data_IF_622542814353
#
_entry.id   IF_622542814353
#
_cell.length_a   1.000
_cell.length_b   1.000
_cell.length_c   1.000
_cell.angle_alpha   90.00
_cell.angle_beta   90.00
_cell.angle_gamma   90.00
#
_symmetry.space_group_name_H-M   'P 1'
#
loop_
_entity.id
_entity.type
_entity.pdbx_description
1 polymer ?
#
# COMPACT_ATOMS: atom_id res chain seq x y z
N UNK A 1 -18.99 -36.73 -12.25
CA UNK A 1 -17.88 -35.94 -12.90
C UNK A 1 -17.75 -34.20 -12.48
N UNK A 2 -19.34 -33.63 -12.87
CA UNK A 2 -19.24 -32.33 -11.85
C UNK A 2 -18.83 -31.78 -11.09
N UNK A 3 -19.24 -32.34 -9.76
CA UNK A 3 -18.53 -31.91 -8.53
C UNK A 3 -16.72 -32.45 -8.47
N UNK A 4 -16.41 -33.10 -9.05
CA UNK A 4 -14.76 -33.65 -9.72
C UNK A 4 -14.23 -32.01 -10.13
N UNK A 5 -14.79 -31.62 -10.99
CA UNK A 5 -14.22 -30.61 -12.36
C UNK A 5 -14.48 -29.56 -11.24
N UNK A 6 -15.73 -29.29 -10.34
CA UNK A 6 -15.49 -28.00 -9.66
C UNK A 6 -14.39 -27.70 -8.55
N UNK A 7 -14.70 -29.02 -7.82
CA UNK A 7 -13.27 -28.96 -6.89
C UNK A 7 -11.89 -29.08 -6.97
N UNK A 8 -11.74 -29.27 -8.63
CA UNK A 8 -10.51 -29.44 -9.18
C UNK A 8 -10.30 -27.94 -9.33
N UNK A 9 -11.27 -26.93 -10.06
CA UNK A 9 -10.89 -25.70 -10.68
C UNK A 9 -11.02 -24.81 -9.42
N UNK A 10 -11.55 -25.07 -8.13
CA UNK A 10 -11.36 -24.19 -7.23
C UNK A 10 -10.21 -24.27 -6.30
N UNK A 11 -9.28 -25.94 -6.39
CA UNK A 11 -8.06 -25.93 -5.89
C UNK A 11 -7.20 -25.44 -6.84
N UNK A 12 -7.45 -25.22 -8.41
CA UNK A 12 -6.39 -24.15 -9.27
C UNK A 12 -6.13 -22.86 -9.38
N UNK A 13 -7.74 -22.13 -8.90
CA UNK A 13 -7.52 -20.97 -8.64
C UNK A 13 -7.20 -20.62 -7.25
N UNK A 14 -7.09 -21.05 -6.39
CA UNK A 14 -6.29 -21.06 -5.16
C UNK A 14 -5.10 -21.35 -5.09
N UNK A 15 -4.90 -21.98 -6.27
CA UNK A 15 -2.83 -22.32 -6.14
C UNK A 15 -2.60 -21.03 -7.23
N UNK A 16 -3.25 -20.72 -8.11
CA UNK A 16 -2.67 -19.23 -8.48
C UNK A 16 -2.77 -18.29 -7.75
N UNK A 17 -3.55 -17.69 -6.62
CA UNK A 17 -4.09 -16.91 -5.81
C UNK A 17 -2.55 -16.53 -4.78
N UNK A 18 -2.23 -18.38 -4.64
CA UNK A 18 -1.28 -18.02 -3.87
C UNK A 18 0.31 -18.09 -4.33
N UNK A 19 0.01 -18.77 -5.13
CA UNK A 19 1.28 -17.72 -6.30
C UNK A 19 1.65 -16.53 -6.41
N UNK A 20 0.36 -15.93 -6.96
CA UNK A 20 0.40 -14.64 -7.07
C UNK A 20 0.82 -13.63 -5.45
N UNK A 21 0.32 -14.02 -4.81
CA UNK A 21 0.72 -13.71 -2.97
C UNK A 21 2.20 -13.87 -2.54
N UNK A 22 2.10 -15.10 -2.85
CA UNK A 22 4.20 -15.00 -3.15
C UNK A 22 4.90 -14.36 -3.38
N UNK A 23 4.30 -13.75 -4.79
CA UNK A 23 5.15 -12.88 -5.59
C UNK A 23 5.67 -11.74 -5.29
N UNK A 24 3.75 -11.44 -4.18
CA UNK A 24 3.93 -10.49 -3.91
C UNK A 24 4.99 -9.79 -2.37
N UNK A 25 5.16 -10.97 -1.77
CA UNK A 25 5.78 -10.92 -0.89
C UNK A 25 7.45 -11.30 -0.86
N UNK A 26 7.71 -11.57 -1.80
CA UNK A 26 9.26 -11.66 -2.55
C UNK A 26 9.50 -10.02 -2.75
N UNK A 27 8.84 -8.99 -2.87
CA UNK A 27 8.97 -7.93 -3.47
C UNK A 27 9.09 -7.23 -2.45
N UNK A 28 8.25 -7.31 -1.42
CA UNK A 28 8.20 -6.91 0.24
C UNK A 28 9.45 -7.16 0.57
N UNK A 29 10.21 -8.37 0.61
CA UNK A 29 11.27 -8.57 1.11
C UNK A 29 12.69 -7.88 0.48
N UNK A 30 12.21 -7.89 -0.67
CA UNK A 30 13.50 -7.26 -1.94
C UNK A 30 13.25 -5.63 -1.25
N UNK A 31 12.11 -4.83 -1.58
CA UNK A 31 11.89 -4.24 -0.74
C UNK A 31 12.61 -3.43 0.55
N UNK A 32 12.22 -4.05 1.67
CA UNK A 32 13.35 -4.26 2.62
C UNK A 32 14.44 -4.17 2.67
N UNK A 33 15.39 -5.10 1.36
CA UNK A 33 16.71 -5.50 1.72
C UNK A 33 17.47 -4.00 0.65
N UNK A 34 16.58 -3.67 -0.45
CA UNK A 34 16.50 -1.95 -0.59
C UNK A 34 16.39 -1.19 -0.03
N UNK A 35 15.74 -0.54 0.91
CA UNK A 35 15.48 -0.20 1.90
C UNK A 35 17.02 -0.20 3.05
N UNK A 36 17.15 -1.33 2.96
CA UNK A 36 18.78 -1.56 4.09
C UNK A 36 19.75 -1.09 2.95
N UNK A 37 20.09 -1.42 1.97
CA UNK A 37 21.03 -0.69 1.15
C UNK A 37 20.86 1.10 1.08
N UNK A 38 19.57 1.38 1.19
CA UNK A 38 19.50 3.10 1.43
C UNK A 38 19.79 3.58 2.09
N UNK A 39 20.06 2.60 3.79
CA UNK A 39 20.36 3.40 4.70
C UNK A 39 22.01 3.07 4.65
N UNK A 40 22.31 2.10 4.17
CA UNK A 40 23.80 2.05 4.07
C UNK A 40 24.75 2.81 3.30
N UNK A 41 23.82 3.60 2.23
CA UNK A 41 24.36 4.35 1.02
C UNK A 41 24.34 5.96 2.30
N UNK A 42 23.52 6.18 3.39
CA UNK A 42 23.39 7.49 3.84
C UNK A 42 24.57 7.01 5.17
N UNK A 43 24.81 5.81 5.34
CA UNK A 43 26.22 5.79 6.19
C UNK A 43 27.62 5.70 5.79
N UNK A 44 27.81 5.22 4.20
CA UNK A 44 29.06 4.60 3.90
C UNK A 44 28.86 4.67 2.50
N UNK A 45 28.49 5.51 1.98
CA UNK A 45 28.39 5.80 0.46
C UNK A 45 29.38 5.08 -0.17
N UNK A 46 28.93 4.25 -1.44
CA UNK A 46 29.11 4.11 -2.58
C UNK A 46 29.04 4.52 -4.09
N UNK A 47 30.59 4.81 -4.24
CA UNK A 47 30.41 5.80 -5.25
C UNK A 47 29.51 5.33 -6.97
N UNK A 48 29.62 3.97 -6.70
CA UNK A 48 28.98 3.36 -8.24
C UNK A 48 27.24 3.54 -8.09
N UNK A 49 27.08 3.62 -6.65
CA UNK A 49 25.15 3.20 -6.43
C UNK A 49 24.92 5.23 -6.55
N UNK A 50 23.94 4.97 -6.96
CA UNK A 50 23.79 6.43 -6.99
C UNK A 50 22.40 6.59 -5.91
N UNK A 51 22.49 7.29 -5.38
CA UNK A 51 21.52 7.27 -4.29
C UNK A 51 19.72 7.57 -4.73
N UNK A 52 19.48 8.44 -5.73
CA UNK A 52 18.47 8.53 -6.07
C UNK A 52 17.59 7.28 -6.88
N UNK A 53 19.00 7.01 -7.79
CA UNK A 53 18.49 6.11 -8.68
C UNK A 53 17.83 4.68 -7.76
N UNK A 54 18.85 4.61 -6.86
CA UNK A 54 18.39 3.52 -5.98
C UNK A 54 17.12 3.49 -4.97
N UNK A 55 16.44 4.73 -4.81
CA UNK A 55 15.40 5.56 -4.35
C UNK A 55 14.09 5.20 -5.03
N UNK A 56 14.46 5.80 -6.19
CA UNK A 56 12.97 5.42 -7.29
C UNK A 56 13.01 3.68 -7.50
N UNK A 57 14.07 3.08 -7.80
CA UNK A 57 13.94 1.71 -7.55
C UNK A 57 13.29 1.06 -6.67
N UNK A 58 13.53 1.18 -5.19
CA UNK A 58 12.91 1.07 -4.00
C UNK A 58 11.50 1.48 -4.29
N UNK A 59 11.10 2.75 -4.57
CA UNK A 59 9.80 2.98 -4.75
C UNK A 59 8.96 2.38 -5.30
N UNK A 60 9.38 2.39 -6.61
CA UNK A 60 8.77 1.58 -7.63
C UNK A 60 8.04 0.18 -7.16
N UNK A 61 9.41 -0.45 -6.78
CA UNK A 61 9.10 -2.29 -6.14
C UNK A 61 8.07 -2.11 -5.37
N UNK A 62 8.27 -0.65 -4.39
CA UNK A 62 7.71 -1.10 -3.41
C UNK A 62 6.48 -0.91 -3.46
N UNK A 63 5.72 0.49 -4.11
CA UNK A 63 4.30 0.39 -4.97
C UNK A 63 3.79 -0.35 -5.33
N UNK A 64 4.56 -1.02 -6.59
CA UNK A 64 4.16 -1.46 -8.12
C UNK A 64 4.66 -3.13 -7.55
N UNK A 65 5.87 -3.35 -7.35
CA UNK A 65 6.27 -4.95 -7.11
C UNK A 65 5.68 -5.55 -5.58
N UNK A 66 5.32 -4.85 -4.64
CA UNK A 66 4.71 -5.17 -3.37
C UNK A 66 3.41 -4.73 -3.53
N UNK A 67 2.74 -3.63 -3.26
CA UNK A 67 1.39 -3.09 -2.50
C UNK A 67 0.76 -3.50 -3.84
N UNK A 68 0.69 -3.18 -4.95
CA UNK A 68 0.06 -3.43 -6.53
C UNK A 68 -0.33 -5.29 -6.45
N UNK A 69 0.52 -5.66 -6.31
CA UNK A 69 0.72 -6.98 -6.50
C UNK A 69 -0.31 -7.86 -5.64
N UNK A 70 0.02 -7.51 -4.29
CA UNK A 70 -0.96 -7.75 -3.30
C UNK A 70 -2.71 -7.55 -3.76
N UNK A 71 -3.00 -6.49 -3.60
CA UNK A 71 -3.98 -6.01 -4.22
C UNK A 71 -4.71 -6.57 -5.28
N UNK A 72 -3.77 -7.06 -6.57
CA UNK A 72 -3.81 -7.85 -7.58
C UNK A 72 -4.52 -9.17 -7.22
N UNK A 73 -3.43 -9.88 -5.76
CA UNK A 73 -3.90 -11.24 -5.81
C UNK A 73 -5.06 -11.38 -4.77
N UNK A 74 -5.04 -10.37 -3.73
CA UNK A 74 -6.10 -10.23 -3.00
C UNK A 74 -8.46 -9.72 -3.67
N UNK A 75 -7.75 -9.00 -4.90
CA UNK A 75 -9.05 -8.23 -5.09
C UNK A 75 -9.94 -10.07 -5.98
N UNK A 76 -8.29 -10.70 -6.78
CA UNK A 76 -8.78 -12.06 -7.20
C UNK A 76 -9.58 -12.86 -6.77
N UNK A 77 -8.49 -12.60 -5.45
CA UNK A 77 -9.25 -13.68 -4.43
C UNK A 77 -10.87 -13.62 -4.05
N UNK A 78 -11.10 -12.17 -3.53
CA UNK A 78 -12.22 -11.96 -3.39
C UNK A 78 -12.99 -12.02 -4.50
N UNK A 79 -12.93 -12.02 -5.64
CA UNK A 79 -13.46 -11.35 -6.85
C UNK A 79 -13.06 -12.73 -7.60
N UNK A 80 -13.24 -13.89 -7.90
CA UNK A 80 -12.80 -14.56 -9.09
C UNK A 80 -12.80 -14.83 -10.12
N UNK A 81 -12.47 -15.34 -10.81
CA UNK A 81 -12.87 -15.28 -12.65
C UNK A 81 -13.78 -16.27 -12.68
N UNK A 82 -14.98 -15.53 -13.35
CA UNK A 82 -16.03 -17.31 -13.82
C UNK A 82 -15.90 -17.90 -14.99
N UNK A 83 -14.75 -17.34 -15.70
CA UNK A 83 -14.41 -18.31 -17.43
C UNK A 83 -13.36 -18.46 -17.40
N UNK A 84 -12.74 -19.52 -17.70
CA UNK A 84 -11.19 -19.82 -18.12
C UNK A 84 -10.59 -18.87 -18.77
N UNK A 85 -11.13 -18.37 -19.91
CA UNK A 85 -10.55 -17.26 -20.69
C UNK A 85 -10.81 -15.77 -19.96
N UNK A 86 -11.35 -15.08 -18.83
CA UNK A 86 -10.90 -14.47 -17.71
C UNK A 86 -9.88 -14.89 -17.32
N UNK A 87 -9.65 -15.63 -16.43
CA UNK A 87 -8.80 -16.49 -15.35
C UNK A 87 -7.28 -16.34 -16.49
N UNK A 88 -6.95 -16.50 -17.64
CA UNK A 88 -5.97 -16.59 -18.46
C UNK A 88 -6.08 -15.08 -18.57
N UNK A 89 -6.52 -13.82 -19.02
CA UNK A 89 -6.47 -12.63 -19.60
C UNK A 89 -5.63 -12.21 -17.57
N UNK A 90 -6.47 -12.48 -16.83
CA UNK A 90 -5.69 -12.21 -15.34
C UNK A 90 -4.17 -12.47 -14.92
N UNK A 91 -4.18 -13.76 -15.28
CA UNK A 91 -2.88 -14.43 -15.53
C UNK A 91 -2.32 -13.42 -16.13
N UNK A 92 -2.16 -13.26 -17.47
CA UNK A 92 -1.17 -12.74 -18.85
C UNK A 92 -0.80 -10.94 -18.16
N UNK A 93 -2.30 -10.51 -17.87
CA UNK A 93 -1.74 -9.37 -16.74
C UNK A 93 -1.32 -9.28 -15.49
N UNK A 94 -0.95 -10.04 -14.73
CA UNK A 94 -0.78 -10.25 -13.61
C UNK A 94 1.39 -11.21 -14.24
N UNK A 95 1.77 -11.57 -15.18
CA UNK A 95 2.78 -11.92 -15.37
C UNK A 95 3.69 -10.41 -16.04
N UNK A 96 2.72 -10.23 -16.68
CA UNK A 96 3.30 -8.83 -17.39
C UNK A 96 3.57 -7.79 -16.92
N UNK A 97 2.89 -7.33 -15.88
CA UNK A 97 3.21 -6.54 -15.10
C UNK A 97 4.03 -6.77 -13.91
N UNK A 98 4.68 -7.92 -13.65
CA UNK A 98 6.02 -8.61 -12.82
C UNK A 98 7.12 -8.40 -14.14
N UNK A 99 7.17 -8.89 -15.27
CA UNK A 99 7.99 -8.15 -16.52
C UNK A 99 8.35 -6.53 -16.12
N UNK A 100 7.02 -5.69 -15.94
CA UNK A 100 8.04 -4.19 -16.20
C UNK A 100 8.45 -4.20 -14.73
N UNK A 101 8.07 -4.43 -13.48
CA UNK A 101 8.62 -4.32 -12.37
C UNK A 101 10.00 -5.01 -11.99
N UNK A 102 10.34 -5.78 -12.61
CA UNK A 102 11.56 -6.78 -12.39
C UNK A 102 12.59 -5.51 -13.90
N UNK A 103 11.61 -4.93 -14.60
CA UNK A 103 12.55 -3.99 -15.74
C UNK A 103 13.23 -2.78 -15.02
N UNK A 104 11.84 -2.26 -13.88
CA UNK A 104 12.25 -1.13 -13.28
C UNK A 104 13.07 -1.32 -11.97
N UNK A 105 13.28 -2.75 -11.72
CA UNK A 105 14.12 -2.65 -10.69
C UNK A 105 15.17 -2.86 -11.02
N UNK A 106 15.77 -3.54 -12.22
CA UNK A 106 17.15 -3.34 -13.14
C UNK A 106 17.84 -2.11 -13.88
N UNK A 107 16.61 -1.28 -14.65
CA UNK A 107 16.90 -0.16 -15.43
C UNK A 107 16.86 0.73 -13.82
N UNK A 108 16.49 1.21 -13.07
CA UNK A 108 16.65 2.47 -12.62
C UNK A 108 17.84 2.58 -11.84
N UNK A 109 17.94 1.60 -11.15
CA UNK A 109 19.45 2.00 -10.41
C UNK A 109 20.87 2.00 -11.33
N UNK A 110 20.23 1.62 -13.03
CA UNK A 110 22.19 1.79 -13.88
C UNK A 110 21.57 2.61 -14.49
N UNK A 111 20.91 3.57 -14.43
CA UNK A 111 20.77 4.39 -15.52
C UNK A 111 19.35 5.71 -15.29
N UNK A 112 18.97 5.59 -13.67
CA UNK A 112 18.13 6.42 -13.57
C UNK A 112 16.60 6.56 -14.31
N UNK A 113 15.94 8.05 -14.50
CA UNK A 113 15.34 8.26 -15.54
C UNK A 113 15.95 8.51 -17.11
N UNK A 114 15.70 7.29 -17.45
CA UNK A 114 16.23 7.20 -18.74
C UNK A 114 15.12 6.21 -19.99
N UNK A 115 15.39 5.80 -21.06
CA UNK A 115 14.43 4.83 -22.05
C UNK A 115 14.33 3.59 -21.22
N UNK A 116 15.04 2.88 -20.83
CA UNK A 116 14.19 1.87 -20.46
C UNK A 116 13.25 1.80 -18.97
N UNK A 117 13.98 2.37 -18.04
CA UNK A 117 13.14 2.39 -16.65
C UNK A 117 11.87 3.52 -16.75
N UNK A 118 12.22 4.31 -18.22
CA UNK A 118 10.67 5.18 -18.65
C UNK A 118 9.40 4.01 -19.23
N UNK A 119 10.52 3.28 -20.12
CA UNK A 119 9.61 2.39 -20.95
C UNK A 119 8.57 0.95 -20.10
N UNK A 120 9.64 0.54 -19.05
CA UNK A 120 9.03 -0.02 -18.36
C UNK A 120 8.14 0.37 -17.30
N UNK A 121 8.31 1.29 -16.46
CA UNK A 121 7.21 2.24 -16.18
C UNK A 121 5.68 2.58 -16.79
N UNK A 122 5.50 3.20 -17.88
CA UNK A 122 4.89 3.16 -18.85
C UNK A 122 3.97 1.67 -18.95
N UNK A 123 5.35 0.93 -19.46
CA UNK A 123 4.48 -0.21 -19.71
C UNK A 123 3.46 -0.74 -18.51
N UNK A 124 3.91 -0.71 -17.45
CA UNK A 124 3.02 -1.01 -16.10
C UNK A 124 1.87 -0.18 -15.75
N UNK A 125 2.30 0.97 -16.42
CA UNK A 125 0.80 2.09 -16.00
C UNK A 125 -0.38 1.30 -16.99
N UNK A 126 0.37 1.13 -18.75
CA UNK A 126 -0.89 0.15 -19.57
C UNK A 126 -1.41 -0.50 -19.19
N UNK A 127 -0.54 -1.55 -18.13
CA UNK A 127 -1.32 -2.61 -18.03
C UNK A 127 -1.98 -2.49 -17.10
N UNK A 128 -1.59 -1.75 -15.93
CA UNK A 128 -2.66 -1.35 -14.83
C UNK A 128 -4.05 -0.88 -15.06
N UNK A 129 -4.13 0.11 -16.06
CA UNK A 129 -5.34 0.48 -17.06
C UNK A 129 -5.97 -0.81 -17.69
N UNK A 130 -5.20 -1.87 -17.88
CA UNK A 130 -5.72 -3.44 -18.62
C UNK A 130 -6.35 -3.59 -17.25
N UNK A 131 -5.44 -4.09 -16.46
CA UNK A 131 -5.99 -4.97 -15.08
C UNK A 131 -7.49 -4.01 -14.46
N UNK A 132 -7.29 -3.27 -14.57
CA UNK A 132 -8.56 -1.88 -13.86
C UNK A 132 -9.93 -2.42 -14.70
N UNK A 133 -9.88 -1.88 -16.03
CA UNK A 133 -10.49 -2.06 -17.04
C UNK A 133 -11.51 -3.23 -16.70
N UNK A 134 -10.72 -4.76 -16.90
CA UNK A 134 -10.90 -6.19 -17.00
C UNK A 134 -11.29 -6.28 -15.52
N UNK A 135 -10.98 -6.07 -14.47
CA UNK A 135 -11.74 -6.59 -13.17
C UNK A 135 -12.83 -5.73 -13.86
N UNK A 136 -12.65 -4.44 -13.31
CA UNK A 136 -14.60 -3.75 -13.74
C UNK A 136 -15.20 -4.40 -14.60
N UNK A 137 -15.13 -4.54 -15.31
CA UNK A 137 -16.04 -5.58 -16.38
C UNK A 137 -16.29 -6.55 -15.91
N UNK A 138 -15.44 -7.20 -15.05
CA UNK A 138 -16.05 -8.92 -14.43
C UNK A 138 -16.61 -8.64 -13.52
N UNK A 139 -16.39 -7.87 -12.42
CA UNK A 139 -17.34 -7.77 -11.45
C UNK A 139 -18.82 -6.70 -11.93
N UNK A 140 -18.83 -6.30 -12.36
CA UNK A 140 -20.23 -5.43 -13.15
C UNK A 140 -20.97 -6.20 -14.00
N UNK A 141 -20.39 -6.97 -14.87
CA UNK A 141 -21.53 -8.24 -15.30
C UNK A 141 -21.57 -9.20 -14.75
N UNK A 142 -21.49 -9.76 -13.23
CA UNK A 142 -22.12 -10.69 -12.15
C UNK A 142 -22.99 -9.74 -11.54
N UNK A 143 -24.07 -10.13 -11.79
CA UNK A 143 -25.00 -9.25 -10.93
C UNK A 143 -25.09 -10.02 -9.65
N UNK A 144 -24.72 -11.32 -9.10
CA UNK A 144 -24.80 -11.87 -8.16
C UNK A 144 -23.74 -10.99 -7.10
N UNK A 145 -22.58 -11.15 -7.77
CA UNK A 145 -21.38 -10.98 -6.78
C UNK A 145 -21.75 -9.38 -6.65
N UNK A 146 -22.09 -8.29 -7.63
CA UNK A 146 -22.71 -7.07 -7.51
C UNK A 146 -23.36 -6.77 -6.13
N UNK A 147 -24.98 -7.86 -6.12
CA UNK A 147 -25.48 -7.22 -5.38
C UNK A 147 -25.32 -7.78 -4.22
N UNK A 148 -24.74 -8.80 -3.89
CA UNK A 148 -23.82 -9.03 -2.62
C UNK A 148 -23.29 -8.64 -1.82
N UNK A 149 -21.93 -8.25 -2.64
CA UNK A 149 -21.12 -7.47 -2.34
C UNK A 149 -20.81 -5.81 -2.89
N UNK A 150 -22.45 -5.14 -2.96
CA UNK A 150 -22.35 -4.12 -2.91
C UNK A 150 -21.36 -3.04 -2.81
N UNK A 151 -21.37 -2.38 -1.75
CA UNK A 151 -20.23 -1.31 -0.76
C UNK A 151 -19.09 -1.76 -0.85
N UNK A 152 -18.45 -2.87 -0.96
CA UNK A 152 -17.07 -3.58 -1.14
C UNK A 152 -16.24 -3.03 -2.25
N UNK A 153 -17.62 -3.61 -3.73
CA UNK A 153 -16.72 -3.14 -5.26
C UNK A 153 -17.30 -1.78 -4.94
N UNK A 154 -18.47 -1.18 -5.01
CA UNK A 154 -17.93 0.37 -4.67
C UNK A 154 -16.71 0.89 -4.27
N UNK A 155 -16.41 0.79 -2.96
CA UNK A 155 -14.54 1.23 -2.34
C UNK A 155 -14.02 0.58 -3.58
N UNK A 156 -13.82 -0.47 -4.06
CA UNK A 156 -13.49 -0.57 -4.94
C UNK A 156 -13.16 -0.21 -6.58
N UNK A 157 -14.46 0.04 -6.84
CA UNK A 157 -14.48 1.02 -8.09
C UNK A 157 -13.77 2.38 -7.69
N UNK A 158 -13.87 3.27 -6.82
CA UNK A 158 -13.00 4.60 -6.38
C UNK A 158 -11.23 3.72 -6.13
N UNK A 159 -11.53 2.79 -5.43
CA UNK A 159 -9.79 2.35 -5.86
C UNK A 159 -9.44 2.46 -6.78
N UNK A 160 -9.74 1.92 -7.89
CA UNK A 160 -9.18 1.51 -9.44
C UNK A 160 -9.83 2.70 -10.21
N UNK A 161 -10.36 4.01 -9.89
CA UNK A 161 -10.36 5.00 -10.46
C UNK A 161 -9.22 6.15 -10.00
N UNK A 162 -8.88 5.88 -8.40
CA UNK A 162 -7.71 6.72 -8.13
C UNK A 162 -6.40 5.94 -8.83
N UNK A 163 -6.07 4.69 -8.84
CA UNK A 163 -5.38 4.33 -9.35
C UNK A 163 -5.18 4.70 -11.05
N UNK A 164 -5.91 4.77 -11.46
CA UNK A 164 -5.90 5.44 -12.76
C UNK A 164 -5.34 7.04 -12.87
N UNK A 165 -6.30 7.52 -12.07
CA UNK A 165 -5.71 9.16 -11.92
C UNK A 165 -4.86 9.59 -11.40
N UNK A 166 -4.20 8.31 -10.50
CA UNK A 166 -2.87 9.02 -10.29
C UNK A 166 -2.05 8.80 -11.15
N UNK A 167 -2.31 8.61 -12.31
CA UNK A 167 -0.95 8.38 -13.08
C UNK A 167 -0.62 9.56 -13.92
N UNK A 168 -2.05 10.34 -14.24
CA UNK A 168 -1.41 12.65 -14.05
C UNK A 168 -0.31 12.67 -13.95
N UNK A 169 0.34 12.54 -12.92
CA UNK A 169 1.10 12.83 -11.87
C UNK A 169 2.61 12.47 -13.09
N UNK A 170 3.06 11.21 -13.10
CA UNK A 170 3.93 10.36 -14.03
C UNK A 170 4.25 11.07 -14.87
N UNK A 171 2.68 11.11 -15.95
CA UNK A 171 2.32 11.91 -17.33
C UNK A 171 3.02 13.16 -17.45
N UNK A 172 3.15 13.92 -15.98
CA UNK A 172 3.51 15.16 -16.12
C UNK A 172 4.70 15.06 -15.72
N UNK A 173 5.82 14.70 -15.50
CA UNK A 173 7.20 14.35 -15.35
C UNK A 173 7.58 15.01 -16.39
N UNK A 174 7.40 13.98 -17.46
CA UNK A 174 7.89 14.21 -18.46
C UNK A 174 8.00 15.80 -19.66
N UNK A 175 6.70 16.21 -19.76
CA UNK A 175 6.80 17.34 -19.61
C UNK A 175 7.35 18.67 -19.40
N UNK A 176 7.52 18.04 -17.64
CA UNK A 176 7.97 19.43 -16.31
C UNK A 176 9.65 19.14 -16.82
N UNK A 177 10.14 18.18 -17.12
CA UNK A 177 11.45 17.34 -17.44
C UNK A 177 11.93 18.16 -18.36
N UNK A 178 10.97 18.12 -19.36
CA UNK A 178 11.96 18.32 -20.83
C UNK A 178 12.11 20.18 -20.54
N UNK A 179 10.89 20.54 -20.02
CA UNK A 179 11.14 22.31 -19.51
C UNK A 179 11.98 22.49 -18.96
N UNK A 180 12.93 21.72 -18.02
CA UNK A 180 14.06 22.47 -17.43
C UNK A 180 13.46 22.40 -15.93
N UNK A 181 12.25 22.07 -15.32
CA UNK A 181 11.38 22.66 -14.25
C UNK A 181 11.92 21.10 -13.26
N UNK A 182 12.63 20.14 -13.19
CA UNK A 182 13.08 19.20 -12.78
C UNK A 182 13.56 19.78 -10.98
N UNK A 183 12.97 19.29 -10.03
CA UNK A 183 13.26 19.88 -9.02
C UNK A 183 12.55 20.84 -8.35
N UNK A 184 11.53 21.26 -9.34
CA UNK A 184 11.11 22.69 -8.98
C UNK A 184 9.64 22.17 -7.76
N UNK A 185 8.74 23.60 -7.86
CA UNK A 185 7.15 23.47 -7.22
C UNK A 185 6.61 22.11 -8.03
N UNK A 186 6.02 22.66 -9.71
CA UNK A 186 5.56 21.66 -10.48
C UNK A 186 5.79 19.99 -9.99
N UNK A 187 7.56 19.99 -10.43
CA UNK A 187 7.95 18.67 -10.45
C UNK A 187 7.38 17.93 -9.09
N UNK A 188 7.69 18.21 -8.16
CA UNK A 188 7.10 18.16 -6.47
C UNK A 188 5.72 17.93 -6.31
N UNK A 189 5.12 18.70 -7.47
CA UNK A 189 4.09 18.91 -7.11
C UNK A 189 2.79 17.46 -8.08
N UNK A 190 3.78 17.05 -9.42
CA UNK A 190 3.20 16.03 -10.14
C UNK A 190 3.75 14.41 -9.25
N UNK A 191 4.77 14.63 -8.24
CA UNK A 191 5.54 13.55 -7.39
C UNK A 191 4.19 13.22 -6.15
N UNK A 192 4.03 14.25 -5.02
CA UNK A 192 2.96 14.29 -4.91
C UNK A 192 1.73 14.11 -5.11
N UNK A 193 0.74 14.40 -6.02
CA UNK A 193 0.12 14.15 -6.90
C UNK A 193 -0.72 12.52 -7.13
N UNK A 194 0.60 12.01 -7.86
CA UNK A 194 0.69 10.42 -7.68
C UNK A 194 0.88 9.68 -6.12
N UNK A 195 1.47 10.09 -5.42
CA UNK A 195 1.27 9.08 -4.31
C UNK A 195 0.00 9.55 -3.62
N UNK A 196 -0.14 11.14 -3.20
CA UNK A 196 -1.78 10.94 -3.17
C UNK A 196 -2.62 9.94 -2.96
N UNK A 197 -2.93 9.80 -4.62
CA UNK A 197 -4.28 9.47 -5.10
C UNK A 197 -3.46 7.80 -5.22
N UNK A 198 -2.31 7.35 -5.03
CA UNK A 198 -2.01 6.30 -4.57
C UNK A 198 -2.47 5.56 -3.14
N UNK A 199 -1.46 6.14 -1.85
CA UNK A 199 -2.28 5.86 -0.28
C UNK A 199 -3.06 6.46 -0.11
N UNK A 200 -3.58 7.20 -0.46
CA UNK A 200 -5.07 7.61 0.14
C UNK A 200 -6.10 7.10 -0.71
N UNK A 201 -6.20 7.36 -1.96
CA UNK A 201 -6.77 6.86 -3.25
C UNK A 201 -6.97 4.97 -3.00
N UNK A 202 -6.55 4.88 -4.15
CA UNK A 202 -6.00 3.54 -4.35
C UNK A 202 -6.00 2.45 -3.20
N UNK A 203 -4.80 2.79 -2.49
CA UNK A 203 -4.85 1.97 -1.56
C UNK A 203 -5.60 1.60 -0.23
N UNK A 204 -5.90 2.88 0.50
CA UNK A 204 -7.17 2.93 1.32
C UNK A 204 -8.42 2.12 0.79
N UNK A 205 -8.82 2.93 -0.08
CA UNK A 205 -10.07 2.24 -0.45
C UNK A 205 -10.10 1.06 -0.69
N UNK A 206 -8.71 0.42 -1.72
CA UNK A 206 -9.02 -1.22 -1.38
C UNK A 206 -8.64 -1.73 -0.15
N UNK A 207 -8.20 -1.42 0.58
CA UNK A 207 -8.15 -1.79 1.80
C UNK A 207 -10.01 -1.92 2.80
N UNK A 208 -10.57 -0.54 2.53
CA UNK A 208 -11.96 -0.85 2.89
C UNK A 208 -12.51 -1.71 2.29
N UNK A 209 -12.48 -1.31 1.03
CA UNK A 209 -13.32 -2.60 -0.19
C UNK A 209 -13.35 -3.72 0.55
N UNK A 210 -12.03 -4.28 0.67
CA UNK A 210 -11.24 -5.66 1.06
C UNK A 210 -11.73 -5.72 2.38
N UNK A 211 -11.90 -5.25 3.38
CA UNK A 211 -12.48 -5.21 4.99
C UNK A 211 -13.97 -5.10 4.82
N UNK A 212 -14.93 -4.92 3.75
CA UNK A 212 -15.86 -4.90 4.07
C UNK A 212 -16.61 -6.09 3.48
N UNK A 213 -15.80 -6.75 2.22
CA UNK A 213 -15.82 -7.76 1.58
C UNK A 213 -15.59 -8.89 2.53
N UNK A 214 -14.71 -9.00 3.31
CA UNK A 214 -14.61 -9.66 4.40
C UNK A 214 -15.36 -10.04 5.78
N UNK A 215 -16.00 -8.71 6.01
CA UNK A 215 -17.45 -8.53 7.09
C UNK A 215 -18.56 -9.50 6.56
N UNK A 216 -18.90 -9.07 5.18
CA UNK A 216 -19.61 -9.70 4.35
C UNK A 216 -19.79 -11.37 3.99
N UNK A 217 -18.40 -11.42 3.92
CA UNK A 217 -18.25 -12.80 3.21
C UNK A 217 -18.32 -13.94 4.28
N UNK A 218 -18.17 -13.54 6.07
CA UNK A 218 -18.55 -13.95 7.33
C UNK A 218 -19.38 -13.85 7.52
N UNK A 219 -20.47 -13.42 7.00
CA UNK A 219 -21.80 -13.05 7.05
C UNK A 219 -21.82 -12.12 8.49
N UNK A 220 -21.06 -11.18 8.89
CA UNK A 220 -20.75 -10.44 9.61
C UNK A 220 -21.98 -9.24 9.43
N UNK A 221 -23.06 -8.96 10.46
CA UNK A 221 -24.08 -7.47 10.08
C UNK A 221 -23.32 -6.53 10.65
N UNK A 222 -23.38 -5.62 10.20
CA UNK A 222 -23.10 -4.67 10.15
C UNK A 222 -23.64 -3.04 10.13
N UNK A 223 -24.07 -1.66 10.47
CA UNK A 223 -24.86 -1.23 10.45
C UNK A 223 -24.97 -0.16 8.78
N UNK A 224 -25.87 -0.58 8.07
CA UNK A 224 -25.56 0.25 6.46
C UNK A 224 -25.85 1.47 6.41
N UNK A 225 -26.21 2.38 7.49
CA UNK A 225 -26.04 3.69 7.59
C UNK A 225 -24.74 4.27 7.79
N UNK A 226 -23.71 3.68 8.81
CA UNK A 226 -22.50 4.16 9.48
C UNK A 226 -21.58 3.67 7.95
N UNK A 227 -21.52 2.63 7.82
CA UNK A 227 -21.21 1.88 6.39
C UNK A 227 -21.10 2.83 5.37
N UNK A 228 -22.43 3.94 4.52
CA UNK A 228 -22.91 4.88 3.83
C UNK A 228 -21.79 6.02 4.15
N UNK A 229 -22.10 6.29 5.61
CA UNK A 229 -21.18 7.26 6.27
C UNK A 229 -19.75 7.25 5.52
N UNK A 230 -19.10 6.36 6.01
CA UNK A 230 -17.73 6.47 5.80
C UNK A 230 -17.80 6.57 4.34
N UNK A 231 -18.09 5.51 3.12
CA UNK A 231 -17.95 5.67 2.03
C UNK A 231 -18.20 6.93 1.49
N UNK A 232 -19.47 7.95 1.68
CA UNK A 232 -19.58 8.92 1.24
C UNK A 232 -18.47 9.88 1.27
N UNK A 233 -17.93 9.93 2.85
CA UNK A 233 -17.21 11.12 3.26
C UNK A 233 -16.03 10.91 3.00
N UNK A 234 -15.42 9.80 2.43
CA UNK A 234 -14.29 9.18 2.27
C UNK A 234 -14.35 9.25 0.73
N UNK A 235 -15.18 9.27 -0.01
CA UNK A 235 -15.35 9.51 -1.39
C UNK A 235 -14.98 11.13 -1.75
N UNK A 236 -15.79 11.83 -1.06
CA UNK A 236 -16.29 13.62 -1.06
C UNK A 236 -14.63 14.12 -0.78
N UNK A 237 -13.79 13.34 0.48
CA UNK A 237 -12.59 13.92 1.18
C UNK A 237 -11.14 13.81 0.07
N UNK A 238 -11.18 12.72 -0.43
CA UNK A 238 -9.97 11.98 -1.62
C UNK A 238 -9.73 13.01 -2.37
N UNK A 239 -10.35 13.98 -3.04
CA UNK A 239 -9.94 14.32 -4.30
C UNK A 239 -9.60 15.99 -3.70
N UNK A 240 -10.64 16.42 -2.65
CA UNK A 240 -9.87 18.11 -2.44
C UNK A 240 -8.87 17.67 -1.37
N UNK A 241 -8.79 16.33 -0.49
CA UNK A 241 -7.50 16.22 0.09
C UNK A 241 -5.73 16.36 -0.27
N UNK A 242 -6.20 16.57 -1.63
CA UNK A 242 -5.26 16.38 -2.80
C UNK A 242 -3.94 18.18 -1.92
N UNK A 243 -4.72 19.15 -1.92
CA UNK A 243 -4.41 20.36 -1.46
C UNK A 243 -3.47 20.08 -0.38
N UNK A 244 -3.70 19.30 0.59
CA UNK A 244 -3.30 18.87 1.67
C UNK A 244 -1.77 19.07 1.41
N UNK A 245 -1.53 17.98 0.00
CA UNK A 245 0.14 17.33 -0.07
C UNK A 245 0.91 18.27 -0.94
N UNK A 246 0.24 19.63 -1.37
CA UNK A 246 0.88 20.52 -2.26
C UNK A 246 0.97 22.04 -1.12
N UNK A 247 0.22 22.06 0.35
CA UNK A 247 0.21 23.40 0.74
C UNK A 247 1.41 23.74 1.51
N UNK A 248 2.29 23.04 1.13
CA UNK A 248 4.29 24.00 1.19
C UNK A 248 4.41 24.39 0.23
N UNK A 249 4.11 24.53 -1.10
CA UNK A 249 4.12 25.53 -2.10
C UNK A 249 3.68 26.71 -1.52
N UNK A 250 3.08 26.74 -0.21
CA UNK A 250 2.01 28.53 0.11
C UNK A 250 1.52 28.45 -1.21
N UNK A 251 0.26 27.98 -1.31
CA UNK A 251 -0.75 27.97 -2.80
C UNK A 251 -1.60 29.11 -1.80
N UNK A 252 -2.44 29.84 -2.52
CA UNK A 252 -3.20 30.60 -1.92
C UNK A 252 -4.58 30.30 -0.93
N UNK A 253 -4.93 31.25 -0.24
CA UNK A 253 -5.95 30.55 1.62
C UNK A 253 -6.84 29.46 0.98
N UNK A 254 -7.58 29.84 -0.14
CA UNK A 254 -8.40 28.70 -0.90
C UNK A 254 -8.07 27.38 -0.61
N UNK A 255 -7.06 27.49 -0.67
CA UNK A 255 -6.67 25.97 -0.49
C UNK A 255 -6.39 25.35 0.75
N UNK A 256 -5.77 25.94 1.41
CA UNK A 256 -5.59 25.66 2.89
C UNK A 256 -6.78 25.46 3.48
N UNK A 257 -8.33 26.09 3.00
CA UNK A 257 -9.21 25.93 3.49
C UNK A 257 -10.05 24.59 3.04
N UNK A 258 -9.81 24.20 1.94
CA UNK A 258 -10.41 22.94 0.59
C UNK A 258 -9.83 21.86 1.39
N UNK A 259 -7.96 22.15 1.88
CA UNK A 259 -7.36 20.96 2.41
C UNK A 259 -8.03 20.37 3.90
N UNK A 260 -8.10 21.53 4.53
CA UNK A 260 -9.06 21.06 6.30
C UNK A 260 -10.04 20.80 6.20
N UNK A 261 -10.93 20.99 5.46
CA UNK A 261 -12.76 20.76 5.13
C UNK A 261 -12.03 19.19 4.73
N UNK A 262 -10.81 18.70 3.92
CA UNK A 262 -11.10 17.72 3.30
C UNK A 262 -10.53 16.34 4.51
N UNK A 263 -9.63 17.35 5.11
CA UNK A 263 -9.30 16.67 6.60
C UNK A 263 -10.82 16.42 7.41
N UNK A 264 -11.20 16.80 7.73
CA UNK A 264 -12.38 17.32 8.80
C UNK A 264 -13.14 16.16 8.02
N UNK A 265 -13.53 15.56 6.69
CA UNK A 265 -14.14 14.63 5.90
C UNK A 265 -13.69 13.27 6.51
N UNK A 266 -12.72 13.39 6.42
CA UNK A 266 -11.82 12.06 6.55
C UNK A 266 -11.90 11.83 7.91
N UNK A 267 -11.38 12.50 9.24
CA UNK A 267 -11.77 12.48 10.66
C UNK A 267 -13.32 11.81 10.50
N UNK A 268 -14.30 12.43 10.19
CA UNK A 268 -15.46 11.97 10.46
C UNK A 268 -15.76 10.58 10.16
N UNK A 269 -15.08 10.18 8.65
CA UNK A 269 -15.95 8.86 8.25
C UNK A 269 -14.26 7.63 8.90
N UNK A 270 -13.34 8.21 9.81
CA UNK A 270 -12.63 7.34 11.02
C UNK A 270 -13.49 7.03 11.93
N UNK A 271 -14.06 7.95 12.47
CA UNK A 271 -15.12 7.93 13.57
C UNK A 271 -16.53 6.85 13.42
N UNK A 272 -17.03 7.68 12.07
CA UNK A 272 -18.41 6.31 11.74
C UNK A 272 -17.35 4.97 11.49
N UNK A 273 -16.47 4.87 10.96
CA UNK A 273 -15.93 3.63 10.60
C UNK A 273 -15.32 2.96 12.30
N UNK A 274 -14.75 3.48 13.06
CA UNK A 274 -14.71 2.93 14.37
C UNK A 274 -16.02 2.47 15.31
N UNK A 275 -17.02 3.66 15.24
CA UNK A 275 -18.13 3.24 15.81
C UNK A 275 -19.06 1.62 15.14
N UNK A 276 -19.15 1.75 13.08
CA UNK A 276 -18.82 0.43 12.87
C UNK A 276 -18.02 -0.55 13.43
N UNK A 277 -16.85 -1.02 13.57
CA UNK A 277 -16.69 -1.68 14.06
C UNK A 277 -16.42 -1.96 15.34
N UNK A 278 -16.57 -1.24 16.00
CA UNK A 278 -17.05 -1.52 17.87
C UNK A 278 -18.78 -1.90 17.42
N UNK A 279 -19.52 -1.81 16.75
CA UNK A 279 -20.61 -2.30 16.90
C UNK A 279 -20.40 -4.01 16.90
N UNK A 280 -19.53 -4.36 15.69
CA UNK A 280 -19.41 -6.01 15.40
C UNK A 280 -18.18 -6.63 15.83
N UNK A 281 -17.39 -5.88 17.00
CA UNK A 281 -16.08 -6.04 17.96
C UNK A 281 -16.37 -7.77 18.33
N UNK A 282 -17.48 -7.90 18.61
CA UNK A 282 -17.53 -9.50 18.86
C UNK A 282 -17.06 -10.86 18.34
N UNK A 283 -18.36 -10.67 16.61
CA UNK A 283 -17.94 -11.22 15.68
C UNK A 283 -17.29 -11.38 15.23
N UNK A 284 -16.70 -10.16 14.85
CA UNK A 284 -15.27 -9.91 14.18
C UNK A 284 -14.43 -10.98 15.16
N UNK A 285 -13.70 -10.48 16.54
CA UNK A 285 -12.78 -10.90 17.05
C UNK A 285 -13.22 -12.58 16.52
N UNK A 286 -14.08 -12.97 17.07
CA UNK A 286 -14.56 -14.57 16.72
C UNK A 286 -13.98 -15.23 15.14
N UNK A 287 -14.16 -14.32 14.12
CA UNK A 287 -13.88 -15.01 13.04
C UNK A 287 -12.49 -14.53 13.43
N UNK A 288 -11.73 -13.82 13.61
CA UNK A 288 -10.43 -13.42 13.43
C UNK A 288 -9.53 -14.28 13.98
N UNK A 289 -7.91 -14.73 13.88
CA UNK A 289 -6.97 -15.43 13.48
C UNK A 289 -6.59 -14.76 15.00
N UNK A 290 -5.80 -15.35 16.25
CA UNK A 290 -5.41 -14.27 17.52
C UNK A 290 -4.34 -13.49 17.14
N UNK A 291 -3.59 -13.73 15.95
CA UNK A 291 -2.50 -12.80 15.51
C UNK A 291 -2.82 -11.97 14.43
N UNK A 292 -4.02 -12.13 13.59
CA UNK A 292 -4.64 -11.31 12.63
C UNK A 292 -5.56 -10.16 13.57
N UNK A 293 -6.04 -10.45 14.55
CA UNK A 293 -6.20 -9.83 15.81
C UNK A 293 -5.89 -8.19 15.85
N UNK A 294 -4.52 -8.82 16.25
CA UNK A 294 -3.41 -7.31 16.68
C UNK A 294 -2.49 -6.99 15.01
N UNK A 295 -2.47 -7.52 14.40
CA UNK A 295 -1.90 -7.15 13.59
C UNK A 295 -3.76 -6.52 12.71
N UNK A 296 -4.69 -6.47 13.04
CA UNK A 296 -5.96 -5.69 12.39
C UNK A 296 -5.85 -4.33 13.27
N UNK A 297 -5.73 -4.58 14.45
CA UNK A 297 -5.80 -3.53 16.02
C UNK A 297 -4.39 -2.18 15.33
N UNK A 298 -3.23 -2.96 14.71
CA UNK A 298 -2.10 -2.24 14.48
C UNK A 298 -2.37 -1.14 13.23
N UNK A 299 -3.05 -1.89 12.50
CA UNK A 299 -3.26 -1.43 10.97
C UNK A 299 -4.41 -0.40 11.22
N UNK A 300 -4.95 -0.74 12.12
CA UNK A 300 -6.41 1.03 12.30
C UNK A 300 -5.85 1.70 13.11
N UNK A 301 -5.06 1.67 14.12
CA UNK A 301 -4.30 2.25 14.59
C UNK A 301 -3.74 3.04 13.63
N UNK A 302 -2.73 2.71 12.86
CA UNK A 302 -2.15 3.44 11.77
C UNK A 302 -2.62 4.20 10.89
N UNK A 303 -3.77 3.62 10.61
CA UNK A 303 -4.44 4.32 10.22
C UNK A 303 -5.37 5.61 10.27
N UNK A 304 -5.56 5.46 11.83
CA UNK A 304 -5.93 6.69 13.02
C UNK A 304 -4.92 7.39 12.98
N UNK A 305 -3.94 7.06 13.26
CA UNK A 305 -2.26 7.96 13.01
C UNK A 305 -1.83 9.02 12.24
N UNK A 306 -2.21 8.06 11.20
CA UNK A 306 -2.13 8.64 9.63
C UNK A 306 -2.94 9.82 9.28
N UNK A 307 -4.14 10.13 9.28
CA UNK A 307 -5.36 10.82 9.33
C UNK A 307 -5.15 11.76 10.65
N UNK A 308 -4.88 11.47 11.92
CA UNK A 308 -4.62 12.57 12.72
C UNK A 308 -3.55 13.54 12.69
N UNK A 309 -2.45 12.98 11.71
CA UNK A 309 -1.44 13.22 11.17
C UNK A 309 -1.56 14.32 10.12
N UNK A 310 -3.02 14.17 8.87
CA UNK A 310 -3.35 14.46 8.07
C UNK A 310 -3.88 15.88 7.85
N UNK A 311 -5.07 15.91 9.31
CA UNK A 311 -5.45 16.71 9.77
C UNK A 311 -4.16 17.82 10.60
N UNK A 312 -3.26 17.78 11.23
CA UNK A 312 -2.01 18.41 11.70
C UNK A 312 -1.73 19.27 10.43
N UNK A 313 -1.24 18.59 9.20
CA UNK A 313 -0.90 18.86 7.73
C UNK A 313 -1.81 19.99 7.47
N UNK A 314 -2.85 20.60 7.75
CA UNK A 314 -3.99 21.12 7.15
C UNK A 314 -3.11 22.56 7.71
N UNK A 315 -2.69 22.90 8.86
CA UNK A 315 -1.82 24.00 9.36
C UNK A 315 -0.51 24.32 8.63
N UNK A 316 -0.82 25.77 8.12
CA UNK A 316 0.48 26.02 7.66
C UNK A 316 1.84 25.90 8.23
N UNK A 317 1.65 26.19 9.52
CA UNK A 317 3.05 26.02 10.66
C UNK A 317 3.61 24.62 10.00
N UNK A 318 2.41 23.44 10.24
CA UNK A 318 3.08 22.29 10.46
C UNK A 318 3.14 21.68 8.42
N UNK A 319 2.30 22.23 7.72
CA UNK A 319 3.05 22.08 6.52
C UNK A 319 4.22 22.55 6.06
N UNK A 320 4.45 23.84 6.60
CA UNK A 320 5.96 24.40 5.55
C UNK A 320 7.13 23.30 6.73
N UNK A 321 6.47 22.76 8.45
CA UNK A 321 7.38 22.06 9.09
C UNK A 321 8.24 20.57 8.73
N UNK A 322 6.79 20.20 8.08
CA UNK A 322 6.67 18.82 7.49
C UNK A 322 7.76 18.71 5.99
N UNK A 323 7.85 19.49 5.27
CA UNK A 323 8.41 19.82 4.04
C UNK A 323 9.77 19.92 4.63
N UNK A 324 10.60 21.46 5.46
CA UNK A 324 11.68 21.50 6.18
C UNK A 324 12.45 19.90 6.27
N UNK A 325 11.88 19.51 6.89
CA UNK A 325 12.20 18.09 8.32
C UNK A 325 11.51 16.95 7.15
N UNK A 326 12.37 16.54 6.21
CA UNK A 326 12.50 15.20 5.67
C UNK A 326 11.83 14.31 6.51
N UNK A 327 12.59 14.01 7.71
CA UNK A 327 12.27 12.60 8.36
C UNK A 327 10.73 12.61 8.93
N UNK A 328 10.16 13.80 8.98
CA UNK A 328 8.50 13.98 9.26
C UNK A 328 7.54 13.36 7.94
N UNK A 329 7.95 13.41 6.92
CA UNK A 329 7.57 12.91 5.28
C UNK A 329 8.08 11.59 5.27
N UNK A 330 9.36 11.12 5.53
CA UNK A 330 9.69 9.57 5.51
C UNK A 330 9.02 8.53 6.32
N UNK A 331 8.49 9.30 7.52
CA UNK A 331 7.85 8.44 9.03
C UNK A 331 6.58 8.37 8.06
N UNK A 332 6.14 9.32 7.89
CA UNK A 332 4.66 9.82 7.73
C UNK A 332 4.09 8.36 6.57
N UNK A 333 4.81 8.79 5.35
CA UNK A 333 5.10 7.74 4.03
C UNK A 333 5.13 6.07 4.37
N UNK A 334 5.96 5.69 5.70
CA UNK A 334 6.42 4.77 6.12
C UNK A 334 5.08 3.77 7.04
N UNK A 335 4.40 5.30 7.76
CA UNK A 335 3.38 4.84 8.69
C UNK A 335 2.33 4.88 7.16
N UNK A 336 2.09 5.19 6.44
CA UNK A 336 0.63 5.14 5.46
C UNK A 336 1.14 3.87 4.78
N UNK A 337 2.93 3.37 4.37
CA UNK A 337 2.42 2.11 3.00
C UNK A 337 2.43 0.87 4.28
N UNK A 338 3.66 1.35 5.29
CA UNK A 338 3.73 -0.38 6.38
C UNK A 338 3.49 -0.34 7.16
N UNK A 339 2.75 0.65 8.14
CA UNK A 339 2.17 0.58 9.53
C UNK A 339 0.79 0.33 9.30
N UNK A 340 -0.07 1.05 8.18
CA UNK A 340 -1.45 0.80 7.49
C UNK A 340 -1.69 -0.22 6.66
N UNK A 341 -1.17 -0.08 5.06
CA UNK A 341 -1.81 -0.76 4.38
C UNK A 341 -0.61 -2.46 4.24
N UNK A 342 0.77 -2.01 3.96
CA UNK A 342 1.16 -3.32 4.43
C UNK A 342 0.60 -4.16 5.68
N UNK A 343 1.07 -4.50 6.57
CA UNK A 343 0.25 -4.84 8.11
C UNK A 343 -1.16 -5.04 7.96
N UNK A 344 -2.27 -4.73 7.33
CA UNK A 344 -3.64 -4.55 6.66
C UNK A 344 -3.38 -6.03 6.27
N UNK A 345 -2.58 -5.68 4.67
CA UNK A 345 -2.13 -6.89 3.64
C UNK A 345 -2.14 -8.12 4.37
N UNK A 346 -0.81 -7.91 4.82
CA UNK A 346 -0.21 -8.95 5.70
C UNK A 346 -1.46 -10.29 6.11
N UNK A 347 -1.83 -9.37 7.62
CA UNK A 347 -3.13 -9.92 8.49
C UNK A 347 -4.35 -10.50 7.49
N UNK A 348 -4.40 -9.45 5.95
CA UNK A 348 -5.25 -10.48 5.76
C UNK A 348 -5.16 -11.76 4.87
N UNK A 349 -4.07 -12.02 4.05
CA UNK A 349 -3.22 -12.87 3.84
C UNK A 349 -3.16 -14.62 4.57
N UNK A 350 -2.76 -13.78 5.63
CA UNK A 350 -2.89 -15.00 6.94
C UNK A 350 -4.20 -15.27 7.21
N UNK A 351 -5.01 -14.57 7.42
CA UNK A 351 -6.85 -15.08 7.80
C UNK A 351 -6.84 -15.57 6.80
N UNK A 352 -6.57 -15.66 5.48
CA UNK A 352 -7.52 -16.48 4.33
C UNK A 352 -6.47 -18.11 3.93
N UNK A 353 -5.55 -17.98 4.84
CA UNK A 353 -4.67 -19.13 5.30
C UNK A 353 -4.10 -19.17 3.45
N UNK A 354 -3.62 -17.77 2.91
CA UNK A 354 -2.66 -17.54 1.32
C UNK A 354 -1.32 -17.13 2.06
N UNK A 355 -0.76 -16.98 3.20
CA UNK A 355 -0.01 -16.96 4.05
C UNK A 355 0.22 -18.45 5.36
N UNK A 356 1.31 -18.59 5.60
CA UNK A 356 1.66 -20.20 6.86
C UNK A 356 2.17 -18.79 8.16
N UNK A 357 1.32 -19.43 8.95
CA UNK A 357 1.97 -18.87 10.47
C UNK A 357 2.51 -19.60 11.63
N UNK A 358 3.81 -20.18 10.96
CA UNK A 358 4.43 -21.47 11.99
C UNK A 358 5.15 -20.79 12.37
N UNK A 359 6.13 -21.56 13.33
CA UNK A 359 7.24 -20.54 14.38
C UNK A 359 7.98 -19.56 13.80
N UNK A 360 8.48 -19.82 12.54
CA UNK A 360 9.27 -19.14 11.87
C UNK A 360 8.85 -17.49 11.07
N UNK A 361 7.55 -18.18 10.13
CA UNK A 361 6.17 -17.09 10.36
C UNK A 361 6.04 -16.00 11.37
N UNK A 362 5.72 -16.40 12.15
CA UNK A 362 5.58 -15.85 14.08
C UNK A 362 6.64 -14.90 14.30
N UNK A 363 8.31 -15.57 14.56
CA UNK A 363 8.92 -14.52 15.04
C UNK A 363 9.73 -13.43 13.85
N UNK A 364 9.15 -13.89 12.09
CA UNK A 364 9.35 -13.23 10.86
C UNK A 364 8.21 -11.91 10.99
N UNK A 365 7.47 -11.74 11.56
CA UNK A 365 6.64 -10.66 11.81
C UNK A 365 6.68 -10.13 12.68
N UNK A 366 7.03 -10.69 13.98
CA UNK A 366 7.73 -9.69 15.15
C UNK A 366 8.84 -9.15 15.19
N UNK A 367 9.31 -9.46 14.27
CA UNK A 367 10.58 -9.05 14.15
C UNK A 367 10.65 -7.60 13.06
N UNK A 368 9.70 -8.29 11.75
CA UNK A 368 9.24 -7.03 10.84
C UNK A 368 8.53 -5.87 12.02
N UNK A 369 7.80 -5.75 12.99
CA UNK A 369 7.12 -4.90 13.33
C UNK A 369 7.63 -4.08 14.30
N UNK A 370 8.65 -4.74 15.59
CA UNK A 370 9.14 -4.35 16.18
C UNK A 370 10.48 -3.63 15.68
N UNK A 371 11.28 -3.82 14.34
CA UNK A 371 11.82 -2.89 13.93
C UNK A 371 11.23 -1.89 13.03
N UNK A 372 10.15 -1.93 12.56
CA UNK A 372 9.22 -1.30 11.87
C UNK A 372 8.97 0.12 12.97
N UNK A 373 8.33 -0.44 13.92
CA UNK A 373 8.19 0.38 15.33
C UNK A 373 9.23 1.57 15.63
N UNK A 374 10.25 0.72 15.70
CA UNK A 374 11.88 1.32 16.28
C UNK A 374 12.68 2.04 15.33
N UNK A 375 12.44 1.69 13.93
CA UNK A 375 12.92 2.77 13.16
C UNK A 375 12.25 4.29 12.88
N UNK A 376 10.54 4.08 12.85
CA UNK A 376 9.65 5.14 12.97
C UNK A 376 9.91 5.79 14.34
N UNK A 377 10.01 5.80 15.16
CA UNK A 377 10.36 6.29 16.37
C UNK A 377 12.21 6.89 16.42
N UNK A 378 12.67 6.24 15.66
CA UNK A 378 13.86 7.26 15.72
C UNK A 378 13.65 8.19 14.74
N UNK A 379 13.00 8.02 13.53
CA UNK A 379 12.83 8.93 12.75
C UNK A 379 11.73 10.24 13.00
N UNK A 380 10.99 10.06 14.10
CA UNK A 380 10.14 11.08 14.83
C UNK A 380 11.00 12.08 15.61
N UNK A 381 11.71 11.09 16.08
CA UNK A 381 12.59 11.30 17.39
C UNK A 381 13.54 12.45 16.66
N UNK A 382 14.11 12.09 15.78
CA UNK A 382 15.33 12.84 14.66
C UNK A 382 14.62 14.17 14.81
N UNK A 383 13.54 13.76 14.13
CA UNK A 383 12.51 15.25 13.32
C UNK A 383 12.03 16.14 14.47
N UNK A 384 11.98 15.28 15.60
CA UNK A 384 11.55 16.88 16.82
C UNK A 384 12.74 17.19 17.39
N UNK A 385 13.70 16.32 17.79
CA UNK A 385 14.82 17.17 17.88
C UNK A 385 15.75 18.31 17.25
N UNK A 386 15.34 18.01 15.97
CA UNK A 386 16.35 19.54 14.87
C UNK A 386 14.41 20.26 14.99
N UNK A 387 13.40 19.83 14.97
CA UNK A 387 12.40 21.18 15.21
C UNK A 387 12.49 22.36 16.47
N UNK A 388 13.08 21.40 17.89
CA UNK A 388 13.12 21.88 18.86
C UNK A 388 14.68 22.28 18.84
N UNK A 389 14.78 22.38 17.94
CA UNK A 389 17.06 23.19 17.83
C UNK A 389 17.70 22.59 19.15
N UNK A 390 17.34 21.01 19.06
CA UNK A 390 18.15 20.40 19.93
C UNK A 390 19.52 19.82 18.92
N UNK A 391 20.35 18.95 20.22
CA UNK A 391 21.08 18.35 19.29
C UNK A 391 20.68 16.84 18.41
N UNK A 392 21.26 16.75 17.30
CA UNK A 392 21.00 15.47 16.59
C UNK A 392 21.25 14.45 17.38
N UNK A 393 20.88 13.27 16.77
CA UNK A 393 21.26 12.25 17.31
C UNK A 393 22.79 11.29 17.02
N UNK A 394 23.76 11.20 17.58
CA UNK A 394 24.79 11.18 17.41
C UNK A 394 24.96 9.26 16.43
N UNK A 395 25.60 9.70 15.84
CA UNK A 395 25.68 8.50 14.72
C UNK A 395 24.29 7.87 14.21
N UNK A 396 22.98 9.05 13.71
CA UNK A 396 22.19 8.76 12.95
C UNK A 396 21.85 7.62 12.38
N UNK A 397 22.60 7.87 11.30
CA UNK A 397 22.50 7.54 9.91
C UNK A 397 23.32 5.60 10.05
N UNK A 398 24.01 5.13 10.99
CA UNK A 398 24.83 3.90 11.51
C UNK A 398 24.04 3.65 12.17
N UNK A 399 23.07 3.92 13.41
CA UNK A 399 21.86 3.40 14.05
C UNK A 399 20.95 3.11 13.58
N UNK A 400 20.41 3.61 12.60
CA UNK A 400 19.39 3.92 11.26
C UNK A 400 19.62 2.34 10.71
N UNK A 401 20.74 2.06 9.94
CA UNK A 401 21.41 1.57 9.30
C UNK A 401 21.24 -0.20 10.06
N UNK A 402 22.10 -0.21 11.51
CA UNK A 402 21.58 -0.93 12.25
C UNK A 402 20.59 -1.59 12.87
N UNK A 403 19.37 -0.96 12.88
CA UNK A 403 18.11 -1.10 13.25
C UNK A 403 17.22 -1.10 12.19
N UNK A 404 17.66 -1.29 11.01
CA UNK A 404 17.14 -1.30 10.25
C UNK A 404 17.00 -2.75 9.38
N UNK A 405 17.71 -3.56 9.68
CA UNK A 405 18.46 -5.35 9.35
C UNK A 405 17.49 -5.89 10.13
N UNK A 406 16.88 -5.62 11.51
CA UNK A 406 15.72 -6.34 12.06
C UNK A 406 13.88 -6.79 10.56
N UNK A 407 14.06 -5.79 9.78
CA UNK A 407 12.80 -5.69 9.12
C UNK A 407 13.10 -6.48 7.88
N UNK A 408 13.90 -6.88 7.45
CA UNK A 408 14.63 -7.88 5.74
C UNK A 408 14.96 -9.29 6.79
N UNK A 409 15.18 -9.14 7.79
CA UNK A 409 15.65 -10.94 8.88
C UNK A 409 14.19 -11.13 8.46
N UNK A 410 13.23 -10.21 9.20
CA UNK A 410 11.76 -10.80 9.80
C UNK A 410 10.83 -11.00 8.47
N UNK A 411 11.27 -10.07 7.29
CA UNK A 411 10.51 -10.59 6.37
C UNK A 411 11.39 -11.89 5.17
N UNK A 412 12.61 -12.05 5.61
CA UNK A 412 13.24 -13.68 4.87
C UNK A 412 12.77 -14.59 5.71
N UNK A 413 12.72 -14.51 7.09
CA UNK A 413 12.44 -15.31 7.77
C UNK A 413 10.65 -15.96 7.24
N UNK A 414 9.92 -14.67 7.37
CA UNK A 414 8.65 -14.65 6.98
C UNK A 414 8.01 -15.62 5.32
N UNK A 415 8.89 -15.11 4.94
CA UNK A 415 9.33 -15.43 3.43
C UNK A 415 9.39 -17.09 3.27
N UNK A 416 11.03 -17.71 3.57
CA UNK A 416 11.23 -18.62 4.11
C UNK A 416 10.02 -20.03 4.64
N UNK A 417 9.73 -19.51 4.95
CA UNK A 417 8.59 -20.35 5.83
C UNK A 417 7.29 -20.76 4.95
N UNK A 418 6.79 -19.95 3.85
CA UNK A 418 6.06 -20.12 3.18
C UNK A 418 6.40 -20.80 2.06
N UNK A 419 7.54 -21.76 2.01
CA UNK A 419 8.06 -22.55 0.82
C UNK A 419 7.19 -23.83 1.48
N UNK A 420 6.87 -24.17 2.63
CA UNK A 420 5.92 -25.67 3.15
C UNK A 420 4.70 -25.91 2.92
N UNK A 421 4.55 -24.24 2.76
CA UNK A 421 2.69 -24.23 2.16
C UNK A 421 2.71 -24.73 0.71
N UNK A 422 3.46 -25.10 0.23
CA UNK A 422 3.17 -25.98 -1.19
C UNK A 422 3.53 -27.59 -0.79
N UNK A 423 4.18 -27.86 -0.34
CA UNK A 423 4.67 -29.55 0.42
C UNK A 423 3.29 -29.88 0.84
N UNK A 424 2.81 -28.94 2.24
CA UNK A 424 1.95 -29.47 3.18
C UNK A 424 0.41 -30.14 2.71
N UNK A 425 0.36 -29.20 1.15
CA UNK A 425 -1.11 -29.79 0.44
C UNK A 425 -0.84 -30.52 -0.44
N UNK A 426 0.46 -30.93 -1.00
CA UNK A 426 0.87 -32.26 -1.62
C UNK A 426 0.26 -33.76 -0.91
N UNK A 427 0.45 -33.47 0.45
CA UNK A 427 0.19 -34.68 1.08
C UNK A 427 -1.09 -35.25 1.65
N UNK A 428 -2.49 -33.94 1.11
CA UNK A 428 -4.22 -33.73 1.60
C UNK A 428 -4.38 -33.52 0.60
#
# INVERSE_FOLDING_TARGET
MQLVQEKEASLRMRRETVIRARVALSYFTLVALMGLLLRWQLYSPVEVLNYRNLLHAHSHVALLGWLYCAFFAALLYAFPPETEKQRHSFNRQFYLTQVSVLGMLFSFPVQGYALFSITFSTLHILLSYWFAWSFWKHVKQNDKLWRKYKLSLQFIAWALLFLVLSTIGPWALGPIMAKGMAGGKLYYSAIYFYLHFQYNGWFTFAVLGLLFWYLRSRGICYSKVWAKRVYTLMVLACVPAFALSVLWAKPGAIWFGIGGIAAVLQMMALGYLLKLLWEVREELARELMPWVKGLFLLALLALSLKLVLQVASAVPYFADLAYNLRYFIIGYLHLSLIGFVSVFMLGFFVQLGLYRLGKYGKIGLVLLLLFFFISEAFLFLQGTLLWLELKSLPNFNLLMFIISIGMPVGLLLFFFEQKSLYLYRQRR
#
